data_IF_274894698701
#
_entry.id   IF_274894698701
#
_cell.length_a   1.000
_cell.length_b   1.000
_cell.length_c   1.000
_cell.angle_alpha   90.00
_cell.angle_beta   90.00
_cell.angle_gamma   90.00
#
_symmetry.space_group_name_H-M   'P 1'
#
loop_
_entity.id
_entity.type
_entity.pdbx_description
1 polymer ?
#
# COMPACT_ATOMS: atom_id res chain seq x y z
N UNK A 1 -17.50 4.16 -19.77
CA UNK A 1 -17.61 2.61 -20.04
C UNK A 1 -18.12 2.09 -18.81
N UNK A 2 -19.00 1.29 -19.13
CA UNK A 2 -19.48 0.35 -18.06
C UNK A 2 -18.53 -0.53 -17.30
N UNK A 3 -18.68 -1.07 -15.97
CA UNK A 3 -17.61 -2.13 -15.62
C UNK A 3 -18.24 -3.28 -15.52
N UNK A 4 -19.16 -3.60 -16.61
CA UNK A 4 -19.79 -4.53 -16.58
C UNK A 4 -18.53 -5.77 -17.87
N UNK A 5 -17.41 -4.77 -18.48
CA UNK A 5 -16.27 -5.59 -18.98
C UNK A 5 -15.41 -5.92 -18.48
N UNK A 6 -15.19 -5.82 -17.28
CA UNK A 6 -14.37 -7.08 -16.52
C UNK A 6 -14.68 -8.35 -16.24
N UNK A 7 -14.00 -8.91 -17.13
CA UNK A 7 -13.74 -10.28 -17.27
C UNK A 7 -13.50 -11.30 -15.60
N UNK A 8 -14.67 -11.90 -15.77
CA UNK A 8 -14.71 -13.37 -14.95
C UNK A 8 -13.17 -13.60 -14.16
N UNK A 9 -12.34 -13.78 -15.46
CA UNK A 9 -10.76 -14.25 -15.01
C UNK A 9 -10.00 -13.39 -14.31
N UNK A 10 -10.25 -12.12 -14.62
CA UNK A 10 -9.29 -10.97 -14.26
C UNK A 10 -9.63 -10.70 -13.22
N UNK A 11 -10.95 -10.96 -12.57
CA UNK A 11 -11.59 -10.83 -11.36
C UNK A 11 -11.04 -11.41 -9.93
N UNK A 12 -11.29 -12.99 -10.61
CA UNK A 12 -10.48 -14.61 -9.85
C UNK A 12 -8.84 -14.32 -10.30
N UNK A 13 -8.19 -13.93 -10.95
CA UNK A 13 -6.66 -13.63 -10.62
C UNK A 13 -6.65 -12.95 -9.69
N UNK A 14 -7.08 -11.47 -9.81
CA UNK A 14 -6.77 -10.50 -8.87
C UNK A 14 -7.10 -10.96 -6.74
N UNK A 15 -8.09 -11.48 -6.94
CA UNK A 15 -8.85 -12.52 -5.76
C UNK A 15 -7.17 -13.73 -5.32
N UNK A 16 -6.59 -14.32 -6.37
CA UNK A 16 -6.02 -15.09 -6.04
C UNK A 16 -4.74 -14.08 -5.85
N UNK A 17 -3.99 -13.04 -6.10
CA UNK A 17 -2.83 -12.52 -6.05
C UNK A 17 -3.38 -12.14 -4.56
N UNK A 18 -4.31 -10.95 -3.99
CA UNK A 18 -4.80 -10.88 -3.14
C UNK A 18 -4.10 -11.92 -1.98
N UNK A 19 -4.92 -12.96 -1.87
CA UNK A 19 -5.34 -14.27 -1.14
C UNK A 19 -3.57 -14.63 -0.75
N UNK A 20 -2.77 -14.87 -1.89
CA UNK A 20 -0.93 -14.76 -1.57
C UNK A 20 -0.58 -14.21 -0.87
N UNK A 21 -0.75 -12.76 -1.21
CA UNK A 21 0.10 -11.81 -0.51
C UNK A 21 -0.50 -11.82 0.51
N UNK A 22 -1.61 -11.86 0.69
CA UNK A 22 -2.74 -12.32 2.40
C UNK A 22 -1.97 -12.83 3.61
N UNK A 23 -1.79 -14.15 2.71
CA UNK A 23 -1.31 -15.64 3.51
C UNK A 23 0.26 -14.81 3.69
N UNK A 24 0.84 -14.79 3.07
CA UNK A 24 2.50 -14.13 3.39
C UNK A 24 2.44 -12.96 4.49
N UNK A 25 2.29 -12.27 4.15
CA UNK A 25 2.03 -10.94 4.84
C UNK A 25 1.55 -11.12 6.35
N UNK A 26 0.34 -11.94 6.68
CA UNK A 26 -0.25 -12.26 7.72
C UNK A 26 0.78 -13.42 8.41
N UNK A 27 1.51 -14.59 7.83
CA UNK A 27 2.72 -15.07 8.29
C UNK A 27 3.73 -14.19 8.88
N UNK A 28 3.83 -12.71 8.16
CA UNK A 28 4.99 -12.05 9.07
C UNK A 28 4.25 -11.50 10.06
N UNK A 29 3.04 -11.61 10.73
CA UNK A 29 2.60 -10.95 11.67
C UNK A 29 2.50 -9.03 11.33
N UNK A 30 2.06 -8.68 9.94
CA UNK A 30 2.19 -7.20 9.71
C UNK A 30 0.43 -6.89 9.36
N UNK A 31 -0.68 -7.61 9.75
CA UNK A 31 -1.73 -7.54 9.91
C UNK A 31 -2.45 -7.02 11.64
N UNK A 32 -1.49 -6.81 12.73
CA UNK A 32 -1.86 -6.74 13.93
C UNK A 32 -3.48 -6.33 14.38
N UNK A 33 -4.60 -6.74 14.94
CA UNK A 33 -5.25 -5.65 15.14
C UNK A 33 -6.38 -5.63 14.04
N UNK A 34 -6.30 -6.27 12.75
CA UNK A 34 -7.13 -6.71 11.81
C UNK A 34 -6.69 -5.58 10.67
N UNK A 35 -5.53 -4.57 11.31
CA UNK A 35 -4.93 -3.85 10.74
C UNK A 35 -5.33 -4.06 8.96
N UNK A 36 -4.15 -3.15 8.27
CA UNK A 36 -4.05 -3.15 6.92
C UNK A 36 -5.09 -3.27 5.96
N UNK A 37 -4.46 -3.29 4.78
CA UNK A 37 -5.45 -3.44 3.41
C UNK A 37 -4.90 -3.73 2.39
N UNK A 38 -5.22 -4.29 1.38
CA UNK A 38 -4.57 -4.54 -0.20
C UNK A 38 -5.62 -4.40 -0.87
N UNK A 39 -5.05 -3.67 -2.04
CA UNK A 39 -5.65 -3.99 -3.31
C UNK A 39 -4.80 -4.71 -4.62
N UNK A 40 -5.12 -4.66 -5.86
CA UNK A 40 -5.05 -4.96 -7.36
C UNK A 40 -5.90 -4.38 -8.34
N UNK A 41 -5.83 -3.87 -9.29
CA UNK A 41 -6.25 -3.21 -10.21
C UNK A 41 -6.80 -4.42 -11.27
N UNK A 42 -8.23 -3.97 -12.19
CA UNK A 42 -8.43 -5.13 -12.76
C UNK A 42 -9.13 -4.45 -13.84
N UNK A 43 -9.24 -4.87 -15.17
CA UNK A 43 -9.62 -4.64 -16.22
C UNK A 43 -8.72 -3.43 -16.79
N UNK A 44 -9.08 -2.14 -17.89
CA UNK A 44 -8.68 -1.18 -18.75
C UNK A 44 -8.63 -0.60 -17.79
N UNK A 45 -7.54 0.55 -17.36
CA UNK A 45 -7.16 1.74 -16.90
C UNK A 45 -7.07 3.23 -17.50
N UNK A 46 -7.78 3.84 -16.88
CA UNK A 46 -7.47 5.60 -17.27
C UNK A 46 -7.44 6.09 -15.65
N UNK A 47 -6.79 7.13 -15.67
CA UNK A 47 -7.15 7.68 -14.64
C UNK A 47 -8.05 8.15 -13.88
N UNK A 48 -9.25 8.65 -14.85
CA UNK A 48 -10.65 8.62 -14.80
C UNK A 48 -11.69 8.10 -13.98
N UNK A 49 -10.67 6.62 -15.07
CA UNK A 49 -11.77 5.68 -14.54
C UNK A 49 -11.47 4.16 -14.47
N UNK A 50 -11.35 3.72 -13.49
CA UNK A 50 -10.53 2.04 -13.33
C UNK A 50 -11.66 1.99 -12.28
N UNK A 51 -11.06 0.07 -12.21
CA UNK A 51 -11.77 -0.54 -11.08
C UNK A 51 -10.67 -1.97 -10.33
N UNK A 52 -10.63 -1.85 -9.09
CA UNK A 52 -10.05 -2.86 -8.51
C UNK A 52 -10.53 -4.17 -7.45
N UNK A 53 -9.69 -4.86 -6.82
CA UNK A 53 -10.37 -5.45 -5.90
C UNK A 53 -9.59 -4.83 -4.80
N UNK A 54 -10.03 -5.25 -3.82
CA UNK A 54 -9.85 -4.99 -2.13
C UNK A 54 -10.07 -5.54 -1.09
N UNK A 55 -10.05 -5.52 -0.40
CA UNK A 55 -9.64 -6.63 1.01
C UNK A 55 -11.10 -5.57 1.77
N UNK A 56 -11.99 -6.46 2.07
CA UNK A 56 -13.51 -6.05 2.67
C UNK A 56 -12.84 -5.41 4.24
N UNK A 57 -13.31 -4.81 4.57
CA UNK A 57 -13.56 -4.05 5.81
C UNK A 57 -14.17 -4.66 7.30
N UNK A 58 -13.25 -5.09 8.07
CA UNK A 58 -13.52 -5.69 9.28
C UNK A 58 -13.24 -7.16 9.54
N UNK A 59 -12.18 -7.56 8.34
CA UNK A 59 -11.96 -9.04 8.22
C UNK A 59 -10.52 -9.28 9.01
N UNK A 60 -10.76 -10.01 9.77
CA UNK A 60 -9.33 -10.73 10.08
C UNK A 60 -8.55 -11.58 8.98
N UNK A 61 -7.14 -11.20 8.62
CA UNK A 61 -6.46 -11.32 7.40
C UNK A 61 -5.66 -12.60 7.72
N UNK A 62 -5.25 -13.13 9.20
CA UNK A 62 -4.84 -14.00 9.03
C UNK A 62 -5.56 -15.62 8.42
N UNK A 63 -6.80 -14.96 8.37
CA UNK A 63 -7.82 -16.53 8.40
C UNK A 63 -8.90 -16.03 6.87
N UNK A 64 -8.47 -17.04 5.54
CA UNK A 64 -9.50 -16.82 4.34
C UNK A 64 -10.54 -17.34 4.62
N UNK A 65 -11.16 -16.56 4.11
CA UNK A 65 -12.75 -16.47 3.76
C UNK A 65 -13.53 -16.20 2.29
N UNK A 66 -14.69 -16.90 1.91
CA UNK A 66 -15.25 -16.39 0.22
C UNK A 66 -15.19 -14.97 0.18
N UNK A 67 -15.30 -13.89 1.69
CA UNK A 67 -15.97 -12.45 1.22
C UNK A 67 -14.82 -11.94 2.17
N UNK A 68 -13.36 -11.82 1.35
CA UNK A 68 -12.51 -11.35 1.91
C UNK A 68 -12.15 -10.16 0.60
N UNK A 69 -12.99 -9.78 -0.09
CA UNK A 69 -12.78 -9.14 -1.11
C UNK A 69 -13.51 -8.61 -1.78
N UNK A 70 -13.47 -7.41 -2.54
CA UNK A 70 -14.67 -6.86 -3.15
C UNK A 70 -14.38 -6.02 -4.27
N UNK A 71 -15.11 -5.68 -5.53
CA UNK A 71 -14.78 -4.96 -6.48
C UNK A 71 -14.97 -3.72 -6.39
N UNK A 72 -14.62 -2.25 -6.20
CA UNK A 72 -14.85 -0.80 -6.47
C UNK A 72 -14.27 -0.21 -7.35
N UNK A 73 -15.05 0.83 -7.41
CA UNK A 73 -14.86 1.78 -8.89
C UNK A 73 -13.51 2.36 -8.35
N UNK A 74 -13.13 3.65 -8.94
CA UNK A 74 -12.19 4.72 -9.01
C UNK A 74 -12.72 5.87 -8.06
N UNK A 75 -13.85 5.38 -7.02
CA UNK A 75 -13.78 6.52 -5.97
C UNK A 75 -14.32 5.91 -4.81
N UNK A 76 -14.09 4.14 -4.72
CA UNK A 76 -13.99 3.68 -3.77
C UNK A 76 -15.27 2.68 -3.67
N UNK A 77 -16.21 3.38 -4.63
CA UNK A 77 -17.68 2.45 -3.85
C UNK A 77 -17.94 1.11 -4.80
N UNK A 78 -18.45 0.09 -4.03
CA UNK A 78 -18.47 -1.26 -4.42
C UNK A 78 -19.47 -1.35 -5.79
N UNK A 79 -19.04 -1.99 -6.82
CA UNK A 79 -19.29 -2.53 -8.13
C UNK A 79 -20.37 -3.34 -7.99
N UNK A 80 -20.04 -4.03 -7.33
CA UNK A 80 -21.38 -5.45 -6.87
C UNK A 80 -21.98 -5.06 -5.76
N UNK A 81 -23.69 -6.20 -5.61
CA UNK A 81 -24.32 -6.13 -4.75
C UNK A 81 -23.33 -7.26 -3.81
N UNK A 82 -22.77 -7.18 -3.18
CA UNK A 82 -21.94 -7.99 -2.02
C UNK A 82 -22.71 -7.89 -0.56
N UNK A 83 -22.81 -7.20 -0.17
CA UNK A 83 -23.24 -6.80 0.75
C UNK A 83 -21.78 -6.66 1.68
N UNK A 84 -20.81 -6.60 1.36
CA UNK A 84 -19.75 -6.21 1.95
C UNK A 84 -19.22 -4.57 1.81
N UNK A 85 -18.25 -3.95 2.32
CA UNK A 85 -17.89 -2.62 2.64
C UNK A 85 -16.43 -2.69 2.58
N UNK A 86 -16.12 -1.66 2.00
CA UNK A 86 -14.83 -1.52 1.15
C UNK A 86 -13.62 -1.47 2.53
N UNK A 87 -12.33 -1.43 2.72
CA UNK A 87 -11.98 -1.25 3.59
C UNK A 87 -12.15 0.56 3.91
N UNK A 88 -11.87 1.16 4.78
CA UNK A 88 -12.28 2.99 5.34
C UNK A 88 -11.39 3.38 4.36
N UNK A 89 -9.92 2.81 4.72
CA UNK A 89 -9.04 3.45 3.72
C UNK A 89 -8.88 3.28 1.95
N UNK A 90 -9.70 2.72 1.69
CA UNK A 90 -9.79 2.67 0.32
C UNK A 90 -9.97 4.02 -0.45
N UNK A 91 -10.02 4.48 -0.05
CA UNK A 91 -10.02 6.43 -1.08
C UNK A 91 -8.33 6.84 -1.34
N UNK A 92 -7.68 6.31 -0.38
CA UNK A 92 -5.97 6.47 -0.33
C UNK A 92 -5.95 5.68 -1.32
N UNK A 93 -6.11 4.57 -1.76
CA UNK A 93 -5.63 3.68 -3.24
C UNK A 93 -6.02 4.21 -3.76
N UNK A 94 -7.08 4.53 -3.83
CA UNK A 94 -7.89 5.60 -5.34
C UNK A 94 -6.73 6.59 -5.70
N UNK A 95 -6.63 7.43 -4.49
CA UNK A 95 -5.63 8.44 -5.21
C UNK A 95 -3.90 8.20 -6.00
N UNK A 96 -3.65 6.84 -5.17
CA UNK A 96 -2.39 6.35 -5.66
C UNK A 96 -2.33 5.72 -6.70
N UNK A 97 -3.52 4.96 -6.92
CA UNK A 97 -3.65 4.29 -8.25
C UNK A 97 -3.89 5.72 -9.60
N UNK A 98 -4.90 6.47 -9.44
CA UNK A 98 -5.32 7.67 -10.14
C UNK A 98 -3.70 8.57 -10.61
N UNK A 99 -2.93 8.73 -9.34
CA UNK A 99 -1.54 9.29 -9.75
C UNK A 99 -0.35 8.51 -10.36
N UNK A 100 -0.28 7.06 -9.73
CA UNK A 100 0.56 6.49 -10.30
C UNK A 100 0.28 5.36 -11.57
N UNK A 101 -0.76 5.26 -12.06
CA UNK A 101 -1.53 4.17 -12.68
C UNK A 101 -0.60 2.56 -11.99
N UNK A 102 -0.55 2.24 -10.86
CA UNK A 102 -0.20 1.05 -10.22
C UNK A 102 -1.25 0.52 -10.57
N UNK A 103 -0.45 -1.29 -10.66
CA UNK A 103 -1.13 -2.37 -10.79
C UNK A 103 -1.82 -2.92 -9.50
N UNK A 104 -0.99 -2.89 -8.34
CA UNK A 104 -1.28 -3.25 -7.32
C UNK A 104 -0.36 -2.07 -5.90
N UNK A 105 -1.43 -2.16 -4.88
CA UNK A 105 -0.90 -1.26 -3.54
C UNK A 105 -1.15 -2.27 -2.17
N UNK A 106 -0.50 -1.86 -1.35
CA UNK A 106 -0.49 -2.35 0.02
C UNK A 106 -0.29 -1.98 0.87
N UNK A 107 -0.86 -2.39 1.92
CA UNK A 107 -0.63 -1.24 3.22
C UNK A 107 -0.63 -1.98 4.51
N UNK A 108 0.26 -2.25 5.38
CA UNK A 108 0.49 -2.61 6.59
C UNK A 108 0.79 -2.09 7.92
N UNK A 109 0.81 -2.45 9.04
CA UNK A 109 1.27 -1.72 10.07
C UNK A 109 2.24 -2.65 10.76
N UNK A 110 3.40 -2.21 11.11
CA UNK A 110 4.30 -2.78 11.25
C UNK A 110 5.06 -1.80 12.91
N UNK A 111 5.48 -2.47 13.73
CA UNK A 111 6.41 -1.55 14.61
C UNK A 111 7.56 -0.91 14.71
N UNK A 112 8.12 -1.30 13.01
CA UNK A 112 9.29 -0.54 12.72
C UNK A 112 8.78 0.43 11.45
N UNK A 113 7.71 0.39 10.93
CA UNK A 113 6.72 1.54 9.80
C UNK A 113 6.47 2.52 10.60
N UNK A 114 5.88 1.97 11.71
CA UNK A 114 5.55 3.33 13.23
C UNK A 114 6.31 3.57 13.85
N UNK A 115 7.88 3.45 14.16
CA UNK A 115 8.63 4.00 14.98
C UNK A 115 9.57 4.94 14.03
N UNK A 116 9.75 4.49 12.64
CA UNK A 116 10.69 4.94 11.85
C UNK A 116 9.51 6.41 11.24
N UNK A 117 8.51 6.50 11.15
CA UNK A 117 7.42 7.42 10.40
C UNK A 117 7.27 8.28 11.93
N UNK A 118 7.59 8.08 13.27
CA UNK A 118 7.71 8.86 14.22
C UNK A 118 9.19 9.86 14.55
N UNK A 119 9.86 8.82 14.41
CA UNK A 119 11.06 9.10 14.50
C UNK A 119 11.61 10.51 13.59
N UNK A 120 11.54 10.15 12.13
CA UNK A 120 11.70 11.64 11.22
C UNK A 120 10.39 12.58 10.98
N UNK A 121 9.35 12.19 11.54
CA UNK A 121 8.18 13.19 11.53
C UNK A 121 8.21 14.64 11.54
N UNK A 122 9.30 15.12 12.29
CA UNK A 122 9.76 16.32 11.96
C UNK A 122 10.83 17.28 10.42
N UNK A 123 11.39 15.83 9.83
CA UNK A 123 12.05 16.40 8.69
C UNK A 123 10.71 15.58 7.65
N UNK A 124 9.74 15.57 7.59
CA UNK A 124 8.87 15.08 7.18
C UNK A 124 8.90 13.88 6.14
N UNK A 125 10.02 13.54 6.52
CA UNK A 125 10.75 12.10 5.53
C UNK A 125 11.37 11.09 6.13
N UNK A 126 11.12 9.55 5.74
CA UNK A 126 12.24 8.97 5.89
C UNK A 126 13.94 8.67 5.27
N UNK A 127 14.99 9.19 5.74
CA UNK A 127 16.27 9.45 5.03
C UNK A 127 16.70 7.78 4.49
N UNK A 128 17.02 7.13 3.29
CA UNK A 128 17.86 6.32 3.72
C UNK A 128 18.85 6.20 3.17
N UNK A 129 20.11 6.04 3.25
CA UNK A 129 21.62 6.26 2.29
C UNK A 129 22.59 5.39 2.16
N UNK A 130 22.67 4.82 1.06
CA UNK A 130 24.06 3.67 0.42
C UNK A 130 23.22 2.62 0.85
N UNK A 131 21.97 2.06 1.18
CA UNK A 131 21.95 0.88 1.77
C UNK A 131 21.46 0.17 0.34
N UNK A 132 22.11 -1.26 0.36
CA UNK A 132 21.91 -1.82 -1.27
C UNK A 132 20.47 -2.38 -1.45
N UNK A 133 19.40 -2.84 -0.42
CA UNK A 133 18.31 -2.82 -0.70
C UNK A 133 17.32 -1.47 -0.91
N UNK A 134 17.58 -0.30 -1.63
CA UNK A 134 17.47 0.59 -2.35
C UNK A 134 17.18 0.07 -3.63
N UNK A 135 18.33 -0.54 -3.93
CA UNK A 135 17.75 -1.28 -5.56
C UNK A 135 16.49 -1.95 -5.80
N UNK A 136 15.69 -2.85 -5.00
CA UNK A 136 14.65 -3.11 -5.41
C UNK A 136 13.42 -2.02 -5.30
N UNK A 137 13.64 -0.81 -5.39
CA UNK A 137 13.30 0.36 -6.48
C UNK A 137 13.38 0.47 -7.80
N UNK A 138 14.16 0.04 -7.86
CA UNK A 138 15.06 -0.01 -9.69
C UNK A 138 15.91 1.55 -9.80
N UNK A 139 16.46 1.70 -8.34
CA UNK A 139 17.37 2.82 -8.15
C UNK A 139 18.89 1.92 -8.35
N UNK A 140 19.49 2.37 -8.96
CA UNK A 140 20.77 1.45 -9.39
C UNK A 140 22.16 2.46 -8.75
N UNK A 141 21.57 3.21 -8.61
CA UNK A 141 22.89 4.56 -8.60
C UNK A 141 23.57 3.90 -7.25
N UNK A 142 25.15 3.96 -7.71
CA UNK A 142 26.12 3.90 -6.55
C UNK A 142 26.06 5.03 -5.12
N UNK A 143 25.53 4.61 -4.19
CA UNK A 143 25.25 5.13 -2.88
C UNK A 143 24.31 6.35 -3.11
N UNK A 144 22.93 5.34 -3.52
CA UNK A 144 21.81 5.89 -3.60
C UNK A 144 21.01 6.79 -2.35
N UNK A 145 20.36 7.84 -2.35
CA UNK A 145 19.92 8.51 -1.19
C UNK A 145 18.70 8.79 -1.72
N UNK A 146 18.01 8.36 -0.50
CA UNK A 146 16.05 8.54 -0.93
C UNK A 146 15.33 8.74 -0.12
N UNK A 147 14.78 9.88 -0.21
CA UNK A 147 13.45 10.05 1.19
C UNK A 147 12.30 9.74 1.12
N UNK A 148 11.35 8.87 2.09
CA UNK A 148 10.63 8.42 1.82
C UNK A 148 9.57 8.90 2.76
N UNK A 149 8.45 9.38 2.30
CA UNK A 149 7.71 10.94 2.72
C UNK A 149 6.50 10.15 3.76
N UNK A 150 6.17 11.07 4.66
CA UNK A 150 5.59 10.88 5.93
C UNK A 150 4.58 12.10 5.49
N UNK A 151 3.32 11.47 5.66
CA UNK A 151 1.93 12.11 5.68
C UNK A 151 1.67 11.94 7.15
N UNK A 152 0.95 13.16 8.02
CA UNK A 152 -0.12 13.08 8.49
C UNK A 152 -1.03 12.05 9.04
N UNK A 153 -1.31 11.54 9.90
CA UNK A 153 -2.40 10.44 10.29
C UNK A 153 -3.60 11.17 10.71
N UNK A 154 -4.58 11.75 10.00
CA UNK A 154 -5.77 12.48 9.84
C UNK A 154 -6.99 11.63 10.41
N UNK A 155 -7.93 11.63 11.72
CA UNK A 155 -9.02 10.68 11.97
C UNK A 155 -10.39 10.41 10.17
N UNK A 156 -10.26 11.68 9.62
CA UNK A 156 -10.63 11.51 8.05
C UNK A 156 -9.59 11.65 7.40
N UNK A 157 -10.34 10.15 6.38
CA UNK A 157 -9.88 9.65 5.96
C UNK A 157 -9.28 10.04 4.35
N UNK A 158 -10.70 10.95 3.56
CA UNK A 158 -11.01 12.06 2.92
C UNK A 158 -9.79 13.21 3.15
N UNK A 159 -9.55 13.79 4.20
CA UNK A 159 -7.81 14.43 4.47
C UNK A 159 -6.36 14.28 4.40
N UNK A 160 -6.68 12.87 4.19
CA UNK A 160 -5.20 11.86 4.11
C UNK A 160 -5.23 11.87 2.58
N UNK A 161 -6.39 11.51 2.09
CA UNK A 161 -6.38 10.98 0.56
C UNK A 161 -6.26 12.57 -0.11
N UNK A 162 -6.22 13.49 -0.04
CA UNK A 162 -5.87 14.74 -0.71
C UNK A 162 -5.05 15.07 -0.60
N UNK A 163 -4.21 14.69 0.17
CA UNK A 163 -2.61 15.12 0.07
C UNK A 163 -1.67 14.39 -0.41
N UNK A 164 -2.54 12.58 -0.71
CA UNK A 164 -1.69 11.75 -1.55
C UNK A 164 -0.88 11.95 -2.29
N UNK A 165 -1.20 12.45 -3.16
CA UNK A 165 -0.79 13.09 -4.94
C UNK A 165 0.14 14.00 -4.74
N UNK A 166 0.38 15.02 -3.99
CA UNK A 166 1.29 16.08 -3.76
C UNK A 166 2.56 15.13 -3.13
N UNK A 167 2.52 13.66 -2.49
CA UNK A 167 3.68 13.18 -1.38
C UNK A 167 4.10 12.45 -2.29
N UNK A 168 3.35 11.97 -3.51
CA UNK A 168 4.12 10.93 -4.55
C UNK A 168 5.14 11.31 -5.06
N UNK A 169 6.37 10.31 -5.14
CA UNK A 169 7.61 10.47 -5.54
C UNK A 169 8.12 9.72 -6.52
N UNK A 170 8.43 10.08 -7.82
CA UNK A 170 8.63 9.19 -8.82
C UNK A 170 8.79 8.18 -8.76
N UNK A 171 10.19 8.34 -8.46
CA UNK A 171 11.37 7.27 -7.97
C UNK A 171 10.70 6.07 -6.62
N UNK A 172 10.01 6.76 -5.41
CA UNK A 172 9.84 6.42 -4.38
C UNK A 172 8.28 5.61 -4.33
N UNK A 173 8.36 4.31 -4.35
CA UNK A 173 6.71 3.89 -4.43
C UNK A 173 6.65 3.20 -3.48
N UNK A 174 6.42 4.58 -2.29
CA UNK A 174 5.27 4.24 -1.28
C UNK A 174 5.34 5.32 -0.23
N UNK A 175 4.35 5.79 0.47
CA UNK A 175 4.46 6.88 1.57
C UNK A 175 4.36 6.19 3.08
N UNK A 176 4.47 6.51 4.00
CA UNK A 176 3.84 6.18 5.39
C UNK A 176 2.89 7.61 5.48
N UNK A 177 1.84 7.04 6.90
CA UNK A 177 1.57 7.56 7.43
C UNK A 177 1.73 7.98 8.69
N UNK A 178 2.09 8.68 9.54
CA UNK A 178 2.65 9.01 10.99
C UNK A 178 1.60 8.18 12.01
N UNK A 179 3.07 7.29 13.05
CA UNK A 179 2.25 6.52 13.83
C UNK A 179 1.02 5.18 13.26
N UNK A 180 0.47 5.19 12.01
CA UNK A 180 0.01 3.89 11.37
C UNK A 180 0.63 3.18 10.56
N UNK A 181 1.21 3.48 9.60
CA UNK A 181 1.67 2.48 8.22
C UNK A 181 2.29 2.80 7.12
N UNK A 182 2.46 1.64 6.14
CA UNK A 182 2.95 2.29 4.68
C UNK A 182 2.11 1.73 4.24
N UNK A 183 1.66 2.76 2.81
CA UNK A 183 1.29 1.85 1.31
C UNK A 183 2.59 1.99 0.26
N UNK A 184 2.64 1.06 0.11
CA UNK A 184 3.70 0.41 -0.97
C UNK A 184 3.21 0.53 -1.95
N UNK A 185 3.48 0.34 -3.37
CA UNK A 185 2.68 -0.01 -4.47
C UNK A 185 3.33 -0.57 -6.14
N UNK A 186 3.44 -0.86 -6.75
CA UNK A 186 3.87 -1.54 -7.89
C UNK A 186 3.02 -1.40 -9.02
N UNK A 187 3.84 -1.90 -10.18
CA UNK A 187 2.85 -2.33 -11.41
C UNK A 187 2.37 -3.69 -11.80
N UNK A 188 2.50 -4.79 -10.87
CA UNK A 188 1.68 -5.88 -10.45
C UNK A 188 1.67 -5.93 -9.00
N UNK A 189 1.00 -7.05 -8.14
CA UNK A 189 0.97 -7.47 -7.04
C UNK A 189 2.69 -8.42 -6.77
N UNK A 190 3.83 -8.50 -7.92
CA UNK A 190 4.79 -8.93 -7.29
C UNK A 190 6.06 -7.89 -6.57
N UNK A 191 5.41 -6.69 -7.61
CA UNK A 191 6.58 -5.68 -7.72
C UNK A 191 6.05 -4.68 -6.03
N UNK A 192 5.10 -4.30 -5.99
CA UNK A 192 4.47 -3.82 -5.09
C UNK A 192 5.02 -4.45 -3.23
N UNK A 193 4.47 -6.09 -3.58
CA UNK A 193 5.30 -7.18 -2.63
C UNK A 193 6.79 -6.45 -2.35
N UNK A 194 7.54 -6.58 -3.54
CA UNK A 194 8.73 -6.79 -3.27
C UNK A 194 9.57 -5.03 -2.64
N UNK A 195 8.57 -4.11 -2.77
CA UNK A 195 8.77 -2.86 -2.13
C UNK A 195 8.42 -2.61 -1.03
N UNK A 196 7.27 -3.43 -0.80
CA UNK A 196 6.76 -3.43 0.35
C UNK A 196 7.95 -3.94 1.49
N UNK A 197 8.36 -5.07 1.16
CA UNK A 197 9.53 -6.12 1.88
C UNK A 197 10.38 -5.42 2.09
N UNK A 198 10.67 -4.34 0.79
CA UNK A 198 12.21 -3.93 1.39
C UNK A 198 11.96 -2.59 1.88
N UNK A 199 10.67 -1.95 1.90
CA UNK A 199 10.53 -0.93 2.73
C UNK A 199 10.64 -1.32 4.44
N UNK A 200 9.59 -1.94 4.57
CA UNK A 200 9.93 -2.78 6.00
C UNK A 200 11.49 -3.08 6.51
N UNK A 201 12.57 -3.73 5.62
CA UNK A 201 13.81 -4.00 5.78
C UNK A 201 14.33 -2.40 5.97
N UNK A 202 14.52 -1.74 5.55
CA UNK A 202 14.90 -0.37 5.39
C UNK A 202 14.20 0.69 6.66
N UNK A 203 13.04 0.46 6.86
CA UNK A 203 12.90 1.13 8.65
C UNK A 203 13.05 0.16 9.75
N UNK A 204 13.52 -0.86 9.55
CA UNK A 204 13.95 -1.60 10.70
C UNK A 204 15.60 -1.54 10.96
N UNK A 205 16.09 -0.64 9.39
CA UNK A 205 17.68 -0.89 9.39
C UNK A 205 18.04 0.58 10.08
N UNK A 206 16.98 1.83 9.44
CA UNK A 206 17.14 3.15 10.04
C UNK A 206 16.96 3.12 11.40
N UNK A 207 15.73 2.76 11.98
CA UNK A 207 15.97 3.28 13.58
C UNK A 207 16.75 2.33 14.23
N UNK A 208 16.92 1.16 13.91
CA UNK A 208 18.40 0.60 14.63
C UNK A 208 19.80 1.27 14.93
N UNK A 209 19.91 1.74 13.41
CA UNK A 209 21.10 2.69 13.03
C UNK A 209 21.14 4.22 13.95
N UNK A 210 20.29 4.62 14.08
CA UNK A 210 19.99 5.70 14.83
C UNK A 210 20.33 5.46 16.48
N UNK A 211 19.76 4.28 16.65
CA UNK A 211 20.05 3.53 18.39
C UNK A 211 21.57 3.81 18.24
N UNK A 212 22.36 3.13 17.61
CA UNK A 212 23.89 3.36 16.98
C UNK A 212 24.87 4.00 17.50
N UNK A 213 24.29 5.58 16.93
CA UNK A 213 24.51 6.18 16.95
C UNK A 213 24.31 7.33 18.34
N UNK A 214 23.67 6.74 19.09
CA UNK A 214 23.84 6.96 20.46
C UNK A 214 24.93 6.72 21.65
#
# INVERSE_FOLDING_TARGET
MSFDAIRLEEKQQAYAELREVKELFAGRGWFTGTSGNLSVRVGEYRPEQFAFAVTASGKDKSVHTPSDYLLVDQNGKAIETTGLKPSAETLIHCEIYRKTGAGSIFHVHTVFNNLASELFWERGSVPVDGVELIKAFNIWDEDAQIEIPILPNYAEIPRIAELVPDAIQPRIPGILLRKHGIYAWGANAFEAKRHLEAFEFLFEYVYRWELLKK
#
